data_IF_439871369036
#
_entry.id   IF_439871369036
#
_cell.length_a   1.000
_cell.length_b   1.000
_cell.length_c   1.000
_cell.angle_alpha   90.00
_cell.angle_beta   90.00
_cell.angle_gamma   90.00
#
_symmetry.space_group_name_H-M   'P 1'
#
loop_
_entity.id
_entity.type
_entity.pdbx_description
1 polymer ?
#
# COMPACT_ATOMS: atom_id res chain seq x y z
N UNK A 1 -19.54 7.24 38.62
CA UNK A 1 -17.97 7.82 38.68
C UNK A 1 -17.54 8.06 37.08
N UNK A 2 -16.63 9.24 37.31
CA UNK A 2 -16.47 9.80 36.19
C UNK A 2 -15.83 9.05 34.80
N UNK A 3 -16.75 9.18 33.76
CA UNK A 3 -16.62 8.39 32.46
C UNK A 3 -15.23 9.43 31.30
N UNK A 4 -14.72 8.46 30.30
CA UNK A 4 -14.07 9.33 29.61
C UNK A 4 -14.73 8.80 28.30
N UNK A 5 -15.23 10.06 27.72
CA UNK A 5 -15.80 10.37 26.13
C UNK A 5 -14.94 10.53 25.27
N UNK A 6 -14.88 10.31 23.98
CA UNK A 6 -14.25 10.95 23.10
C UNK A 6 -15.13 11.24 21.89
N UNK A 7 -14.60 12.50 21.27
CA UNK A 7 -15.26 12.69 20.18
C UNK A 7 -14.97 12.21 18.74
N UNK A 8 -15.86 11.57 18.22
CA UNK A 8 -15.34 10.71 17.09
C UNK A 8 -15.11 11.79 15.54
N UNK A 9 -15.41 13.03 15.96
CA UNK A 9 -15.36 14.28 14.45
C UNK A 9 -13.52 14.73 15.32
N UNK A 10 -13.01 14.53 15.88
CA UNK A 10 -11.69 15.62 16.12
C UNK A 10 -10.56 14.52 17.20
N UNK A 11 -11.51 13.79 17.62
CA UNK A 11 -10.47 12.73 19.20
C UNK A 11 -10.67 13.49 20.30
N UNK A 12 -10.91 14.71 20.79
CA UNK A 12 -10.85 15.30 22.02
C UNK A 12 -12.00 14.23 23.09
N UNK A 13 -10.80 14.14 24.20
CA UNK A 13 -11.00 13.07 25.05
C UNK A 13 -11.45 14.59 26.84
N UNK A 14 -13.16 13.74 27.21
CA UNK A 14 -13.60 14.21 27.83
C UNK A 14 -14.20 13.89 29.03
N UNK A 15 -13.71 13.95 30.23
CA UNK A 15 -13.99 13.41 31.63
C UNK A 15 -15.26 13.93 32.19
N UNK A 16 -16.62 12.76 32.53
CA UNK A 16 -17.69 13.24 33.22
C UNK A 16 -18.44 12.10 32.83
N UNK A 17 -19.76 12.35 33.74
CA UNK A 17 -20.91 11.58 34.29
C UNK A 17 -21.64 11.12 32.75
N UNK A 18 -21.56 11.89 31.81
CA UNK A 18 -22.11 11.78 30.32
C UNK A 18 -21.35 12.73 29.65
N UNK A 19 -21.64 12.46 28.27
CA UNK A 19 -20.80 13.01 27.36
C UNK A 19 -21.20 14.42 27.00
N UNK A 20 -20.61 15.41 26.73
CA UNK A 20 -21.15 16.81 26.75
C UNK A 20 -21.71 17.06 25.95
N UNK A 21 -22.58 18.05 25.80
CA UNK A 21 -23.62 18.56 24.86
C UNK A 21 -23.28 19.01 23.66
N UNK A 22 -22.27 19.82 23.43
CA UNK A 22 -21.20 19.87 22.56
C UNK A 22 -19.86 19.97 22.71
N UNK A 23 -19.16 19.50 21.78
CA UNK A 23 -17.35 19.15 21.65
C UNK A 23 -16.76 20.55 21.79
N UNK A 24 -15.98 20.58 22.52
CA UNK A 24 -15.41 22.39 23.41
C UNK A 24 -14.35 22.58 21.74
N UNK A 25 -13.88 22.14 21.07
CA UNK A 25 -12.88 21.44 20.37
C UNK A 25 -13.51 21.58 18.67
N UNK A 26 -14.32 21.10 18.41
CA UNK A 26 -15.11 20.76 17.04
C UNK A 26 -16.62 21.22 16.93
N UNK A 27 -17.12 21.42 18.02
CA UNK A 27 -18.82 21.73 18.33
C UNK A 27 -19.33 21.12 18.09
N UNK A 28 -18.47 19.26 17.04
CA UNK A 28 -19.80 18.41 17.34
C UNK A 28 -20.53 17.99 18.15
N UNK A 29 -22.04 17.69 18.35
CA UNK A 29 -22.91 17.50 19.39
C UNK A 29 -22.83 15.74 20.01
N UNK A 30 -23.36 16.19 21.11
CA UNK A 30 -23.17 14.63 21.82
C UNK A 30 -23.20 13.39 20.93
N UNK A 31 -24.22 13.14 20.06
CA UNK A 31 -24.14 12.19 19.48
C UNK A 31 -23.11 11.50 18.70
N UNK A 32 -22.05 12.23 18.78
CA UNK A 32 -20.92 12.29 18.20
C UNK A 32 -19.53 11.82 18.90
N UNK A 33 -20.16 11.52 20.74
CA UNK A 33 -19.26 10.93 21.71
C UNK A 33 -19.31 9.81 21.69
N UNK A 34 -18.08 8.85 22.13
CA UNK A 34 -18.40 7.21 22.43
C UNK A 34 -17.63 7.25 23.68
N UNK A 35 -18.37 6.55 24.65
CA UNK A 35 -17.64 6.03 25.94
C UNK A 35 -16.19 5.43 25.93
N UNK A 36 -14.80 5.64 26.27
CA UNK A 36 -13.99 4.66 26.02
C UNK A 36 -13.54 3.83 27.63
N UNK A 37 -13.97 2.70 27.12
CA UNK A 37 -13.73 1.68 28.42
C UNK A 37 -12.40 1.62 28.57
N UNK A 38 -11.63 2.03 29.02
CA UNK A 38 -10.14 1.11 29.84
C UNK A 38 -10.47 -0.44 29.55
N UNK A 39 -9.41 -0.82 28.39
CA UNK A 39 -9.79 -2.16 28.42
C UNK A 39 -8.24 -2.81 29.16
N UNK A 40 -8.48 -3.88 29.73
CA UNK A 40 -7.14 -4.46 30.97
C UNK A 40 -6.27 -4.68 29.76
N UNK A 41 -6.33 -4.83 28.64
CA UNK A 41 -5.21 -4.91 27.46
C UNK A 41 -4.82 -3.72 26.53
N UNK A 42 -4.91 -2.44 27.22
CA UNK A 42 -3.72 -1.34 26.65
C UNK A 42 -4.73 -0.43 26.08
N UNK A 43 -4.61 0.94 25.41
CA UNK A 43 -4.74 1.93 25.24
C UNK A 43 -6.15 1.34 23.87
N UNK A 44 -7.23 1.95 23.76
CA UNK A 44 -8.29 1.56 23.28
C UNK A 44 -8.47 3.15 22.36
N UNK A 45 -8.10 2.81 20.75
CA UNK A 45 -8.31 3.65 19.88
C UNK A 45 -9.66 3.89 19.28
N UNK A 46 -10.25 5.13 18.75
CA UNK A 46 -11.49 5.36 18.26
C UNK A 46 -11.65 4.64 16.81
N UNK A 47 -10.80 4.04 16.38
CA UNK A 47 -10.92 3.21 14.89
C UNK A 47 -9.77 2.35 15.15
N UNK A 48 -9.95 0.85 14.88
CA UNK A 48 -9.29 -0.19 14.73
C UNK A 48 -7.82 0.13 13.07
N UNK A 49 -6.98 -0.06 13.23
CA UNK A 49 -6.22 0.32 12.18
C UNK A 49 -5.64 -1.07 12.19
N UNK A 50 -5.97 -2.21 11.45
CA UNK A 50 -5.75 -3.45 10.92
C UNK A 50 -5.97 -3.59 9.57
N UNK A 51 -5.09 -4.32 9.09
CA UNK A 51 -5.19 -5.25 8.27
C UNK A 51 -6.42 -5.53 7.69
N UNK A 52 -6.88 -5.18 6.56
CA UNK A 52 -7.78 -5.81 5.72
C UNK A 52 -9.51 -5.31 6.55
N UNK A 53 -9.44 -4.10 7.62
CA UNK A 53 -10.08 -3.47 7.75
C UNK A 53 -11.57 -2.99 6.87
N UNK A 54 -10.78 -2.70 5.51
CA UNK A 54 -12.43 -2.65 4.67
C UNK A 54 -13.10 -3.86 4.37
N UNK A 55 -12.30 -4.94 5.04
CA UNK A 55 -13.70 -6.50 4.52
C UNK A 55 -14.97 -6.44 4.95
N UNK A 56 -15.79 -6.20 4.28
CA UNK A 56 -17.47 -6.04 4.32
C UNK A 56 -17.77 -4.72 4.80
N UNK A 57 -17.02 -3.80 4.24
CA UNK A 57 -17.17 -2.92 4.53
C UNK A 57 -18.51 -2.35 3.05
N UNK A 58 -19.13 -1.16 2.42
CA UNK A 58 -20.25 -0.77 1.22
C UNK A 58 -19.42 -1.15 0.18
N UNK A 59 -20.21 -1.65 -1.09
CA UNK A 59 -19.39 -2.22 -2.10
C UNK A 59 -18.88 -1.27 -2.92
N UNK A 60 -19.75 0.03 -2.97
CA UNK A 60 -19.14 1.29 -3.73
C UNK A 60 -17.93 1.76 -2.83
N UNK A 61 -17.52 1.67 -1.50
CA UNK A 61 -16.18 1.81 -1.05
C UNK A 61 -14.94 0.58 -1.10
N UNK A 62 -15.48 -0.60 -1.53
CA UNK A 62 -14.81 -1.35 -1.58
C UNK A 62 -14.22 -1.21 -3.29
N UNK A 63 -15.45 -0.92 -4.10
CA UNK A 63 -14.75 -1.00 -5.48
C UNK A 63 -14.07 0.25 -5.34
N UNK A 64 -14.77 1.60 -5.19
CA UNK A 64 -13.21 2.92 -5.08
C UNK A 64 -11.89 2.04 -4.83
N UNK A 65 -12.02 1.28 -3.37
CA UNK A 65 -11.13 1.28 -2.76
C UNK A 65 -9.99 0.60 -3.93
N UNK A 66 -10.69 -0.50 -4.77
CA UNK A 66 -9.89 -1.25 -5.56
C UNK A 66 -9.41 -1.25 -6.87
N UNK A 67 -9.83 0.19 -7.59
CA UNK A 67 -10.09 1.19 -8.66
C UNK A 67 -8.62 1.96 -8.39
N UNK A 68 -8.63 2.52 -7.43
CA UNK A 68 -7.58 3.74 -6.64
C UNK A 68 -6.68 2.76 -6.87
N UNK A 69 -6.30 1.20 -6.17
CA UNK A 69 -5.51 0.68 -5.50
C UNK A 69 -4.46 0.32 -7.23
N UNK A 70 -5.13 0.45 -7.87
CA UNK A 70 -4.82 -0.26 -9.71
C UNK A 70 -3.94 1.00 -9.87
N UNK A 71 -4.90 2.38 -9.60
CA UNK A 71 -4.71 3.66 -10.44
C UNK A 71 -3.26 4.31 -9.64
N UNK A 72 -3.31 3.97 -8.62
CA UNK A 72 -1.89 4.28 -7.97
C UNK A 72 -0.40 3.31 -7.89
N UNK A 73 -1.15 2.02 -8.05
CA UNK A 73 0.23 1.28 -8.58
C UNK A 73 0.89 1.51 -9.96
N UNK A 74 -0.08 2.04 -11.17
CA UNK A 74 0.25 2.55 -12.37
C UNK A 74 0.82 3.72 -12.51
N UNK A 75 -0.28 4.83 -11.74
CA UNK A 75 0.85 6.03 -11.53
C UNK A 75 2.52 6.16 -10.97
N UNK A 76 3.04 5.27 -10.29
CA UNK A 76 4.22 5.24 -9.94
C UNK A 76 5.38 5.01 -10.97
N UNK A 77 4.55 4.20 -12.36
CA UNK A 77 5.21 3.48 -13.35
C UNK A 77 5.40 4.96 -14.53
N UNK A 78 4.52 5.56 -14.25
CA UNK A 78 3.84 6.81 -15.41
C UNK A 78 5.05 7.65 -15.03
N UNK A 79 4.58 8.01 -13.85
CA UNK A 79 5.52 9.17 -12.70
C UNK A 79 7.04 8.59 -13.61
N UNK A 80 7.41 7.93 -13.14
CA UNK A 80 9.18 7.23 -12.87
C UNK A 80 9.12 7.43 -14.69
N UNK A 81 8.48 7.06 -15.21
CA UNK A 81 8.69 7.26 -17.05
C UNK A 81 8.80 8.61 -17.54
N UNK A 82 7.93 9.14 -16.90
CA UNK A 82 8.09 11.22 -17.34
C UNK A 82 8.98 11.50 -16.37
N UNK A 83 9.71 11.46 -15.46
CA UNK A 83 10.86 11.92 -14.70
C UNK A 83 11.67 12.07 -15.48
N UNK A 84 11.89 10.29 -16.38
CA UNK A 84 13.05 10.09 -17.32
C UNK A 84 12.81 10.74 -18.55
N UNK A 85 11.78 11.34 -18.83
CA UNK A 85 11.34 11.64 -20.04
C UNK A 85 11.94 13.59 -19.89
N UNK A 86 11.58 13.66 -19.12
CA UNK A 86 11.93 15.29 -18.75
C UNK A 86 13.68 15.60 -18.53
N UNK A 87 13.97 14.09 -17.55
CA UNK A 87 15.58 14.45 -17.43
C UNK A 87 16.26 14.98 -18.88
N UNK A 88 15.64 13.80 -19.90
CA UNK A 88 16.12 13.26 -21.30
C UNK A 88 15.83 14.63 -22.23
N UNK A 89 14.94 15.70 -21.48
CA UNK A 89 14.75 16.86 -22.33
C UNK A 89 15.27 17.87 -21.76
N UNK A 90 16.09 17.85 -20.62
CA UNK A 90 16.61 19.27 -20.02
C UNK A 90 15.97 19.95 -19.10
N UNK A 91 14.92 19.24 -18.40
CA UNK A 91 14.29 19.50 -17.01
C UNK A 91 14.34 18.94 -16.31
N UNK A 92 15.57 19.44 -15.23
CA UNK A 92 15.75 18.19 -13.76
C UNK A 92 15.05 18.66 -12.99
N UNK A 93 14.47 19.77 -12.75
CA UNK A 93 13.18 20.16 -11.79
C UNK A 93 11.91 19.45 -11.59
N UNK A 94 11.54 18.98 -12.91
CA UNK A 94 10.40 18.58 -13.49
C UNK A 94 10.78 16.78 -12.96
N UNK A 95 11.82 16.68 -13.63
CA UNK A 95 12.44 15.17 -13.24
C UNK A 95 12.36 14.97 -11.67
N UNK A 96 12.55 15.86 -11.13
CA UNK A 96 12.79 15.27 -9.44
C UNK A 96 11.29 15.57 -8.86
N UNK A 97 10.52 16.32 -9.55
CA UNK A 97 9.15 16.41 -9.05
C UNK A 97 8.24 15.45 -9.19
N UNK A 98 8.37 14.83 -10.47
CA UNK A 98 7.68 13.18 -10.78
C UNK A 98 8.22 12.15 -10.16
N UNK A 99 9.43 12.11 -9.97
CA UNK A 99 10.39 11.14 -9.15
C UNK A 99 9.35 11.29 -7.58
N UNK A 100 9.52 12.28 -7.15
CA UNK A 100 9.22 12.64 -5.46
C UNK A 100 8.03 11.98 -6.09
N UNK A 101 6.60 12.53 -6.74
CA UNK A 101 5.50 12.41 -6.76
C UNK A 101 4.98 10.79 -6.96
N UNK A 102 6.00 10.18 -7.57
CA UNK A 102 5.95 8.52 -7.85
C UNK A 102 6.18 7.68 -6.25
N UNK A 103 6.79 7.89 -5.46
CA UNK A 103 7.15 7.71 -4.32
C UNK A 103 5.79 7.79 -3.03
N UNK A 104 5.40 8.75 -3.33
CA UNK A 104 3.39 9.64 -2.92
C UNK A 104 2.70 8.37 -3.32
N UNK A 105 2.70 8.21 -4.62
CA UNK A 105 1.31 7.52 -5.37
C UNK A 105 1.93 6.03 -4.56
N UNK A 106 3.32 5.43 -4.63
CA UNK A 106 3.24 4.27 -3.83
C UNK A 106 3.57 4.12 -2.50
N UNK A 107 3.06 5.18 -1.49
CA UNK A 107 2.59 5.04 0.01
C UNK A 107 1.11 5.08 -0.24
N UNK A 108 0.60 5.68 -1.27
CA UNK A 108 -1.38 5.61 -1.13
C UNK A 108 -1.37 4.36 -1.83
N UNK A 109 -0.92 3.63 -2.64
CA UNK A 109 -1.01 2.32 -3.13
C UNK A 109 -0.80 1.51 -1.37
N UNK A 110 0.70 1.92 -0.96
CA UNK A 110 0.54 0.64 0.09
C UNK A 110 -0.57 1.20 1.44
N UNK A 111 -1.23 1.73 1.60
CA UNK A 111 -1.91 2.13 2.71
C UNK A 111 -3.68 1.56 2.17
N UNK A 112 -3.60 1.62 0.65
CA UNK A 112 -5.26 1.03 0.44
C UNK A 112 -4.95 -0.29 0.17
N UNK A 113 -3.45 -0.93 0.27
CA UNK A 113 -3.43 -2.68 -0.14
C UNK A 113 -3.82 -2.90 1.52
N UNK A 114 -3.08 -2.24 2.28
CA UNK A 114 -3.44 -2.54 3.90
C UNK A 114 -4.79 -2.26 4.42
N UNK A 115 -6.10 -1.58 4.02
CA UNK A 115 -7.15 -1.44 4.05
C UNK A 115 -8.23 -2.66 3.32
N UNK A 116 -7.76 -2.88 2.07
CA UNK A 116 -8.51 -4.10 1.39
C UNK A 116 -7.73 -5.77 1.84
N UNK A 117 -6.61 -5.70 2.38
CA UNK A 117 -5.76 -6.91 3.17
C UNK A 117 -6.14 -8.08 2.09
N UNK A 118 -5.65 -8.01 0.73
CA UNK A 118 -5.99 -9.12 -0.37
C UNK A 118 -4.36 -9.70 -0.26
N UNK A 119 -3.51 -8.65 -0.71
CA UNK A 119 -2.14 -8.57 -1.11
C UNK A 119 -1.01 -8.66 0.09
N UNK A 120 -1.73 -8.43 0.49
CA UNK A 120 -0.40 -8.34 2.32
C UNK A 120 -1.08 -9.42 2.91
N UNK A 121 0.08 -9.97 3.47
CA UNK A 121 -0.31 -10.89 5.20
C UNK A 121 0.74 -11.13 5.65
N UNK A 122 0.85 -11.69 6.72
CA UNK A 122 2.03 -12.22 7.31
C UNK A 122 3.29 -12.39 7.02
N UNK A 123 4.89 -11.56 7.39
CA UNK A 123 5.72 -11.72 6.39
C UNK A 123 6.30 -13.21 6.37
N UNK A 124 5.79 -14.42 6.81
CA UNK A 124 6.56 -15.82 6.31
C UNK A 124 5.60 -16.25 5.04
N UNK A 125 4.37 -15.37 4.85
CA UNK A 125 3.19 -15.82 3.83
C UNK A 125 3.64 -14.89 2.97
N UNK A 126 3.99 -13.67 2.93
CA UNK A 126 4.71 -12.99 2.19
C UNK A 126 6.02 -12.86 1.49
N UNK A 127 6.84 -13.54 2.19
CA UNK A 127 7.96 -14.24 1.43
C UNK A 127 8.25 -14.84 0.23
N UNK A 128 6.79 -15.99 0.82
CA UNK A 128 6.61 -17.33 0.46
C UNK A 128 5.31 -17.12 -1.63
N UNK A 129 4.93 -16.03 -0.87
CA UNK A 129 3.96 -16.01 -1.96
C UNK A 129 5.40 -14.60 -3.49
N UNK A 130 5.60 -14.10 -2.87
CA UNK A 130 6.57 -13.37 -3.49
C UNK A 130 7.76 -13.53 -4.39
N UNK A 131 8.45 -14.75 -3.52
CA UNK A 131 9.25 -15.92 -4.06
C UNK A 131 8.87 -16.61 -5.57
N UNK A 132 7.68 -17.28 -5.47
CA UNK A 132 6.55 -17.69 -6.49
C UNK A 132 5.93 -17.31 -7.36
N UNK A 133 6.00 -16.06 -7.13
CA UNK A 133 5.32 -14.92 -8.16
C UNK A 133 6.63 -14.44 -8.73
N UNK A 134 7.49 -14.27 -8.34
CA UNK A 134 8.90 -13.63 -9.10
C UNK A 134 9.51 -15.10 -10.31
N UNK A 135 9.03 -16.13 -9.75
CA UNK A 135 9.31 -16.67 -10.89
C UNK A 135 8.64 -17.38 -11.70
N UNK A 136 7.50 -16.99 -11.84
CA UNK A 136 6.42 -16.63 -12.76
C UNK A 136 6.70 -15.73 -13.52
N UNK A 137 6.88 -14.36 -12.86
CA UNK A 137 7.17 -13.69 -13.74
C UNK A 137 8.38 -13.11 -14.87
N UNK A 138 9.58 -14.06 -14.07
CA UNK A 138 10.79 -14.12 -14.70
C UNK A 138 10.44 -14.96 -15.92
N UNK A 139 9.84 -15.86 -16.26
CA UNK A 139 9.52 -16.84 -17.06
C UNK A 139 8.47 -16.02 -18.83
N UNK A 140 7.83 -15.66 -17.70
CA UNK A 140 7.10 -14.46 -18.74
C UNK A 140 7.44 -13.69 -19.67
N UNK A 141 8.43 -12.80 -18.71
CA UNK A 141 9.56 -11.44 -19.62
C UNK A 141 10.58 -12.71 -20.64
N UNK A 142 10.91 -13.23 -20.24
CA UNK A 142 11.76 -14.45 -20.48
C UNK A 142 11.50 -14.32 -22.23
N UNK A 143 9.83 -15.29 -22.06
CA UNK A 143 8.88 -15.58 -23.45
C UNK A 143 8.85 -14.38 -24.04
N UNK A 144 8.29 -13.20 -23.62
CA UNK A 144 8.55 -11.79 -24.48
C UNK A 144 9.73 -11.66 -25.15
N UNK A 145 11.25 -11.23 -24.18
CA UNK A 145 12.23 -11.09 -25.14
C UNK A 145 12.54 -12.09 -25.85
N UNK A 146 12.54 -13.49 -25.74
CA UNK A 146 13.06 -14.21 -26.57
C UNK A 146 11.79 -13.98 -28.18
N UNK A 147 10.62 -13.62 -28.02
CA UNK A 147 10.09 -13.25 -29.04
C UNK A 147 10.09 -12.54 -29.59
N UNK A 148 10.92 -11.21 -28.77
CA UNK A 148 11.15 -9.77 -29.76
C UNK A 148 12.38 -10.12 -30.14
N UNK A 149 13.34 -10.78 -29.81
CA UNK A 149 14.49 -11.57 -30.27
C UNK A 149 14.25 -11.92 -31.97
N UNK A 150 13.34 -13.11 -31.99
CA UNK A 150 12.87 -13.78 -33.14
C UNK A 150 12.36 -12.91 -34.53
N UNK A 151 11.93 -11.85 -33.79
CA UNK A 151 11.38 -10.41 -34.33
C UNK A 151 12.28 -9.13 -34.75
N UNK A 152 13.18 -9.43 -34.18
CA UNK A 152 14.56 -8.28 -34.75
C UNK A 152 14.27 -6.84 -33.75
N UNK A 153 12.95 -6.90 -32.95
CA UNK A 153 12.77 -5.91 -31.85
C UNK A 153 14.05 -6.02 -30.74
N UNK A 154 15.11 -5.71 -31.25
CA UNK A 154 16.31 -5.75 -30.18
C UNK A 154 16.55 -4.70 -28.85
N UNK A 155 16.00 -3.24 -29.15
CA UNK A 155 15.59 -3.06 -28.02
C UNK A 155 14.57 -3.06 -26.78
N UNK A 156 13.29 -3.73 -27.35
CA UNK A 156 12.18 -4.39 -26.33
C UNK A 156 12.94 -5.55 -25.88
N UNK A 157 13.65 -6.49 -26.76
CA UNK A 157 14.28 -7.64 -26.17
C UNK A 157 15.80 -7.29 -25.15
N UNK A 158 16.12 -6.40 -24.94
CA UNK A 158 17.27 -6.03 -24.49
C UNK A 158 16.71 -5.31 -23.26
N UNK A 159 15.65 -5.26 -23.12
CA UNK A 159 14.98 -4.57 -21.70
C UNK A 159 13.78 -5.37 -21.03
N UNK A 160 13.42 -6.09 -21.46
CA UNK A 160 12.68 -7.30 -21.25
C UNK A 160 13.29 -8.63 -20.50
N UNK A 161 14.64 -8.29 -21.04
CA UNK A 161 15.27 -9.88 -20.57
C UNK A 161 15.98 -9.34 -19.45
N UNK A 162 16.80 -7.98 -19.62
CA UNK A 162 17.61 -7.64 -18.19
C UNK A 162 16.30 -7.35 -16.87
N UNK A 163 14.77 -7.25 -17.15
CA UNK A 163 13.86 -7.25 -16.56
C UNK A 163 13.65 -8.87 -15.98
N UNK A 164 13.50 -9.78 -16.53
CA UNK A 164 13.92 -11.13 -16.23
C UNK A 164 14.78 -11.58 -15.56
N UNK A 165 15.98 -11.30 -15.49
CA UNK A 165 16.96 -11.40 -15.30
C UNK A 165 16.86 -10.80 -13.45
N UNK A 166 15.92 -9.65 -13.42
CA UNK A 166 15.80 -8.87 -12.39
C UNK A 166 14.93 -9.48 -11.00
N UNK A 167 13.93 -10.37 -11.87
CA UNK A 167 12.43 -11.14 -11.20
C UNK A 167 13.82 -12.83 -10.87
N UNK A 168 14.04 -12.95 -11.25
CA UNK A 168 15.08 -14.02 -10.61
C UNK A 168 15.90 -13.82 -9.58
N UNK A 169 16.87 -12.50 -9.80
CA UNK A 169 17.64 -12.11 -8.60
C UNK A 169 16.34 -11.54 -7.24
N UNK A 170 15.41 -10.92 -7.59
CA UNK A 170 14.04 -11.10 -6.51
C UNK A 170 13.64 -12.36 -5.58
N UNK A 171 13.13 -13.28 -6.48
CA UNK A 171 13.09 -14.36 -6.48
C UNK A 171 13.61 -15.43 -5.25
N UNK A 172 15.13 -15.17 -5.54
CA UNK A 172 16.50 -15.65 -5.02
C UNK A 172 16.45 -15.29 -4.32
N UNK A 173 16.34 -13.95 -3.89
CA UNK A 173 16.08 -12.84 -2.49
C UNK A 173 15.42 -13.11 -1.72
N UNK A 174 14.03 -13.03 -1.77
CA UNK A 174 12.96 -13.85 -1.34
C UNK A 174 13.24 -15.19 -0.44
N UNK A 175 13.84 -16.05 -1.16
CA UNK A 175 13.75 -17.54 -1.08
C UNK A 175 14.80 -17.82 0.20
N UNK A 176 16.02 -16.91 0.08
CA UNK A 176 16.95 -16.47 0.65
C UNK A 176 16.40 -16.19 2.23
N UNK A 177 16.13 -15.21 2.36
CA UNK A 177 15.49 -14.56 3.29
C UNK A 177 14.34 -15.54 4.02
N UNK A 178 13.04 -16.21 3.45
CA UNK A 178 12.47 -16.89 3.87
C UNK A 178 12.99 -18.02 4.41
N UNK A 179 13.83 -18.79 3.48
CA UNK A 179 15.20 -20.00 4.28
C UNK A 179 15.42 -19.54 5.57
N UNK A 180 16.29 -18.46 5.49
CA UNK A 180 17.25 -17.82 7.01
C UNK A 180 16.01 -17.89 7.94
N UNK A 181 14.63 -17.07 7.81
CA UNK A 181 14.09 -16.90 9.22
C UNK A 181 12.95 -18.26 9.69
N UNK A 182 12.28 -18.28 8.31
CA UNK A 182 10.74 -19.01 8.10
C UNK A 182 11.45 -21.11 7.74
N UNK A 183 12.87 -21.25 7.35
CA UNK A 183 13.11 -22.20 6.85
C UNK A 183 13.60 -24.06 8.23
N UNK A 184 13.18 -23.67 9.19
CA UNK A 184 13.20 -24.56 10.55
C UNK A 184 12.73 -25.98 9.87
#
# INVERSE_FOLDING_TARGET
>A
MKKKFRCLVCGYVYEGENPPAECPVCHAKADKFVEVKESANGPQYAAEHVLGVAKGCDPAVWAGLEDHFKGECSEVGMYLAMSRQADREGYPEIAEAFKRYAFGEADHAARIAELLGEVVWDTKTNLKKRYEAEEGACEGKFLIAKRAKELGLDAIHDTIHEMARDEARHGAGFLGLYKRFFGK
#
